data_IF_396668568319
#
_entry.id   IF_396668568319
#
_cell.length_a   1.000
_cell.length_b   1.000
_cell.length_c   1.000
_cell.angle_alpha   90.00
_cell.angle_beta   90.00
_cell.angle_gamma   90.00
#
_symmetry.space_group_name_H-M   'P 1'
#
loop_
_entity.id
_entity.type
_entity.pdbx_description
1 polymer ?
#
# COMPACT_ATOMS: atom_id res chain seq x y z
N UNK A 1 -18.15 10.54 -41.75
CA UNK A 1 -16.65 10.01 -41.12
C UNK A 1 -16.34 9.56 -39.54
N UNK A 2 -16.98 8.30 -39.40
CA UNK A 2 -16.98 7.84 -37.90
C UNK A 2 -15.81 7.17 -37.70
N UNK A 3 -15.28 7.76 -36.39
CA UNK A 3 -14.03 7.19 -35.85
C UNK A 3 -14.55 6.13 -34.88
N UNK A 4 -13.56 4.87 -34.97
CA UNK A 4 -13.84 3.96 -33.93
C UNK A 4 -13.31 4.13 -32.92
N UNK A 5 -13.72 3.19 -31.87
CA UNK A 5 -13.95 3.03 -30.18
C UNK A 5 -12.91 2.99 -30.10
N UNK A 6 -11.75 3.13 -28.69
CA UNK A 6 -10.57 3.06 -28.30
C UNK A 6 -11.12 2.80 -27.09
N UNK A 7 -11.40 1.24 -26.87
CA UNK A 7 -11.60 0.54 -25.71
C UNK A 7 -10.04 0.71 -24.81
N UNK A 8 -10.67 1.18 -23.81
CA UNK A 8 -9.31 1.31 -22.69
C UNK A 8 -8.91 -0.21 -22.37
N UNK A 9 -7.95 -0.72 -21.98
CA UNK A 9 -7.76 -2.47 -21.77
C UNK A 9 -8.02 -2.36 -20.59
N UNK A 10 -9.43 -3.56 -20.35
CA UNK A 10 -9.88 -4.10 -18.93
C UNK A 10 -8.11 -4.65 -18.16
N UNK A 11 -8.69 -4.56 -17.22
CA UNK A 11 -7.50 -4.74 -15.83
C UNK A 11 -7.61 -6.45 -16.01
N UNK A 12 -6.60 -7.35 -16.33
CA UNK A 12 -6.26 -8.32 -16.18
C UNK A 12 -6.70 -9.19 -14.67
N UNK A 13 -7.79 -9.79 -14.84
CA UNK A 13 -7.93 -10.84 -13.96
C UNK A 13 -7.09 -12.14 -13.56
N UNK A 14 -6.25 -11.35 -13.10
CA UNK A 14 -4.73 -12.38 -12.30
C UNK A 14 -4.62 -12.45 -10.62
N UNK A 15 -5.44 -13.19 -9.98
CA UNK A 15 -5.62 -13.31 -9.07
C UNK A 15 -4.96 -11.89 -7.91
N UNK A 16 -5.78 -11.02 -8.05
CA UNK A 16 -5.91 -9.77 -7.08
C UNK A 16 -6.41 -9.78 -6.30
N UNK A 17 -5.64 -10.06 -4.86
CA UNK A 17 -6.29 -9.69 -3.47
C UNK A 17 -6.93 -8.33 -3.72
N UNK A 18 -7.88 -8.32 -2.79
CA UNK A 18 -8.82 -7.06 -2.90
C UNK A 18 -8.24 -5.87 -1.79
N UNK A 19 -7.59 -5.10 -2.44
CA UNK A 19 -7.03 -4.09 -1.71
C UNK A 19 -7.45 -2.69 -1.53
N UNK A 20 -7.59 -3.04 -0.12
CA UNK A 20 -8.89 -1.70 0.46
C UNK A 20 -7.78 -0.95 0.82
N UNK A 21 -7.79 0.38 0.72
CA UNK A 21 -7.28 1.55 1.24
C UNK A 21 -7.65 2.05 2.44
N UNK A 22 -7.35 2.43 3.20
CA UNK A 22 -8.16 2.83 4.33
C UNK A 22 -6.69 4.40 4.54
N UNK A 23 -7.36 5.42 5.62
CA UNK A 23 -6.62 6.91 5.81
C UNK A 23 -5.89 6.62 6.97
N UNK A 24 -5.48 6.84 7.66
CA UNK A 24 -4.95 6.88 9.37
C UNK A 24 -4.29 7.80 9.49
N UNK A 25 -4.90 8.93 10.65
CA UNK A 25 -4.17 10.01 11.23
C UNK A 25 -2.90 9.42 12.09
N UNK A 26 -2.16 10.24 11.72
CA UNK A 26 -0.60 9.83 12.12
C UNK A 26 -0.27 11.62 12.55
N UNK A 27 0.38 11.43 14.29
CA UNK A 27 1.21 12.84 14.40
C UNK A 27 2.27 12.91 13.45
N UNK A 28 2.28 14.33 13.17
CA UNK A 28 3.39 14.79 12.43
C UNK A 28 4.77 14.45 12.78
N UNK A 29 5.64 14.10 13.53
CA UNK A 29 6.43 13.43 14.44
C UNK A 29 6.63 12.04 13.57
N UNK A 30 5.49 11.20 13.98
CA UNK A 30 5.69 9.82 13.42
C UNK A 30 5.50 9.63 11.67
N UNK A 31 4.84 10.67 11.64
CA UNK A 31 4.89 10.36 9.70
C UNK A 31 6.02 10.83 9.20
N UNK A 32 6.60 11.61 9.81
CA UNK A 32 8.17 12.39 9.32
C UNK A 32 9.49 11.06 9.59
N UNK A 33 9.43 10.07 11.03
CA UNK A 33 9.98 9.03 11.52
C UNK A 33 9.87 7.92 10.11
N UNK A 34 8.42 7.83 10.18
CA UNK A 34 7.98 6.32 9.36
C UNK A 34 8.38 6.89 7.26
N UNK A 35 8.69 8.51 7.38
CA UNK A 35 9.37 8.49 6.15
C UNK A 35 10.54 8.46 5.72
N UNK A 36 11.35 9.00 6.91
CA UNK A 36 12.68 8.85 7.16
C UNK A 36 13.48 7.35 6.85
N UNK A 37 12.49 6.29 7.42
CA UNK A 37 12.54 4.95 7.69
C UNK A 37 12.20 4.43 6.07
N UNK A 38 11.25 4.72 5.12
CA UNK A 38 10.98 3.95 4.22
C UNK A 38 12.13 5.14 3.14
N UNK A 39 12.67 6.31 3.58
CA UNK A 39 13.42 6.12 2.27
C UNK A 39 15.01 5.55 2.61
N UNK A 40 15.46 5.12 3.90
CA UNK A 40 16.41 4.18 4.22
C UNK A 40 16.13 2.69 3.90
N UNK A 41 14.97 2.13 4.59
CA UNK A 41 15.23 0.61 3.73
C UNK A 41 14.79 1.26 2.15
N UNK A 42 14.40 2.09 1.21
CA UNK A 42 14.11 1.74 -0.39
C UNK A 42 13.15 1.37 -0.40
N UNK A 43 12.10 1.49 0.47
CA UNK A 43 11.12 0.90 0.32
C UNK A 43 9.81 2.05 0.65
N UNK A 44 8.35 1.75 -0.18
CA UNK A 44 6.96 2.50 0.60
C UNK A 44 6.69 2.45 1.63
N UNK A 45 6.46 3.20 1.97
CA UNK A 45 5.41 3.33 3.61
C UNK A 45 4.60 1.94 3.88
N UNK A 46 3.68 2.13 2.84
CA UNK A 46 2.42 1.33 3.05
C UNK A 46 3.18 -0.03 2.79
N UNK A 47 4.46 -0.90 2.53
CA UNK A 47 5.19 -1.78 2.38
C UNK A 47 5.49 -2.33 3.86
N UNK A 48 6.20 -1.08 4.66
CA UNK A 48 6.63 -1.07 5.64
C UNK A 48 4.89 -1.08 6.69
N UNK A 49 4.52 -0.65 6.82
CA UNK A 49 3.24 -0.41 8.12
C UNK A 49 2.70 -1.77 7.82
N UNK A 50 2.92 -2.61 6.23
CA UNK A 50 2.20 -4.02 6.06
C UNK A 50 2.91 -5.03 7.17
N UNK A 51 4.04 -5.03 7.02
CA UNK A 51 4.97 -5.48 7.79
C UNK A 51 5.34 -5.24 9.18
N UNK A 52 5.09 -4.32 9.48
CA UNK A 52 4.63 -3.92 11.28
C UNK A 52 3.59 -4.44 11.63
N UNK A 53 2.41 -4.82 11.07
CA UNK A 53 1.21 -4.86 11.00
C UNK A 53 0.94 -6.50 11.19
N UNK A 54 1.79 -7.30 10.16
CA UNK A 54 2.35 -8.82 10.36
C UNK A 54 3.11 -8.94 11.21
N UNK A 55 3.87 -8.27 11.80
CA UNK A 55 4.51 -8.74 12.98
C UNK A 55 3.75 -8.68 13.98
N UNK A 56 3.29 -7.59 14.65
CA UNK A 56 2.31 -7.19 15.67
C UNK A 56 1.16 -8.23 15.78
N UNK A 57 0.57 -8.76 14.88
CA UNK A 57 -0.32 -10.01 15.03
C UNK A 57 0.31 -10.99 15.29
N UNK A 58 1.45 -11.68 14.67
CA UNK A 58 2.19 -12.61 14.95
C UNK A 58 2.66 -12.80 16.31
N UNK A 59 3.00 -11.63 17.04
CA UNK A 59 3.35 -11.49 18.32
C UNK A 59 2.22 -11.39 19.30
N UNK A 60 0.99 -10.95 18.99
CA UNK A 60 0.04 -10.70 19.81
C UNK A 60 -0.76 -12.18 19.78
N UNK A 61 -0.42 -13.58 18.72
CA UNK A 61 -0.61 -14.75 18.47
C UNK A 61 -0.11 -15.81 19.64
N UNK A 62 0.88 -15.69 20.00
CA UNK A 62 1.67 -16.19 20.92
C UNK A 62 1.52 -16.07 22.24
#
# INVERSE_FOLDING_TARGET
MTKPKTQAPEPDASTSEERIRFTVDLPESLHMELSLLAVKQRKPKAVLVRMAIVQMLKEAQS
#
